data_IF_280594166903
#
_entry.id   IF_280594166903
#
_cell.length_a   1.000
_cell.length_b   1.000
_cell.length_c   1.000
_cell.angle_alpha   90.00
_cell.angle_beta   90.00
_cell.angle_gamma   90.00
#
_symmetry.space_group_name_H-M   'P 1'
#
loop_
_entity.id
_entity.type
_entity.pdbx_description
1 polymer ?
#
# COMPACT_ATOMS: atom_id res chain seq x y z
N UNK A 1 -6.78 30.21 52.03
CA UNK A 1 -7.53 29.77 50.82
C UNK A 1 -6.90 28.62 50.11
N UNK A 2 -7.59 27.22 49.81
CA UNK A 2 -7.37 26.09 49.88
C UNK A 2 -6.73 26.05 47.99
N UNK A 3 -5.24 25.76 47.52
CA UNK A 3 -4.87 26.02 46.09
C UNK A 3 -5.52 24.83 45.53
N UNK A 4 -6.54 25.23 44.46
CA UNK A 4 -7.08 24.01 43.66
C UNK A 4 -5.73 23.76 42.56
N UNK A 5 -5.37 23.16 42.95
CA UNK A 5 -4.03 22.33 41.83
C UNK A 5 -4.90 21.25 40.66
N UNK A 6 -4.78 22.62 39.55
CA UNK A 6 -5.09 22.52 38.62
C UNK A 6 -4.60 20.73 38.32
N UNK A 7 -5.40 19.50 37.98
CA UNK A 7 -5.15 18.18 37.41
C UNK A 7 -4.13 18.16 36.05
N UNK A 8 -3.73 19.21 35.85
CA UNK A 8 -3.07 19.12 34.12
C UNK A 8 -2.52 17.96 34.00
N UNK A 9 -3.03 17.02 33.23
CA UNK A 9 -2.35 15.76 33.15
C UNK A 9 -1.21 15.99 31.72
N UNK A 10 0.17 16.15 32.50
CA UNK A 10 1.38 15.93 31.67
C UNK A 10 0.78 15.41 30.35
N UNK A 11 1.00 15.86 29.42
CA UNK A 11 0.69 15.02 27.89
C UNK A 11 1.62 13.86 27.90
N UNK A 12 0.63 12.63 28.40
CA UNK A 12 1.01 11.98 28.51
C UNK A 12 1.32 10.70 27.62
N UNK A 13 2.01 10.75 27.07
CA UNK A 13 3.33 9.61 26.24
C UNK A 13 3.18 9.43 25.03
N UNK A 14 3.55 9.89 24.30
CA UNK A 14 3.41 9.96 22.82
C UNK A 14 5.28 9.69 22.60
N UNK A 15 4.90 8.75 22.92
CA UNK A 15 6.78 7.86 22.48
C UNK A 15 6.58 7.50 21.29
N UNK A 16 7.09 7.73 20.31
CA UNK A 16 6.96 8.23 18.35
C UNK A 16 7.17 6.30 18.53
N UNK A 17 6.06 5.90 18.03
CA UNK A 17 5.79 4.16 18.09
C UNK A 17 6.45 4.00 16.59
N UNK A 18 6.53 4.39 15.84
CA UNK A 18 7.11 4.24 14.10
C UNK A 18 8.50 5.22 14.25
N UNK A 19 9.04 4.96 14.47
CA UNK A 19 10.95 5.12 13.92
C UNK A 19 11.28 5.77 12.38
N UNK A 20 11.85 6.28 12.08
CA UNK A 20 12.02 6.90 10.66
C UNK A 20 12.65 5.85 9.61
N UNK A 21 12.74 4.70 9.78
CA UNK A 21 13.12 3.83 8.87
C UNK A 21 12.23 3.13 8.96
N UNK A 22 11.21 2.81 10.18
CA UNK A 22 9.90 2.19 9.89
C UNK A 22 8.74 2.89 9.18
N UNK A 23 8.78 4.51 9.19
CA UNK A 23 8.18 5.23 8.34
C UNK A 23 8.32 4.98 6.98
N UNK A 24 10.03 4.89 6.79
CA UNK A 24 10.40 4.77 5.42
C UNK A 24 9.95 3.22 4.83
N UNK A 25 9.65 2.27 5.58
CA UNK A 25 9.27 0.85 4.97
C UNK A 25 7.95 0.80 4.71
N UNK A 26 6.93 1.38 5.28
CA UNK A 26 5.89 2.01 5.14
C UNK A 26 5.65 2.17 3.81
N UNK A 27 6.44 3.59 3.62
CA UNK A 27 6.45 4.23 2.24
C UNK A 27 6.67 3.13 1.16
N UNK A 28 7.65 2.48 1.38
CA UNK A 28 8.15 1.95 0.02
C UNK A 28 6.89 0.16 -0.32
N UNK A 29 6.12 0.23 0.97
CA UNK A 29 5.20 -1.26 0.95
C UNK A 29 3.62 -0.13 0.28
N UNK A 30 3.83 1.17 1.11
CA UNK A 30 2.02 1.76 0.25
C UNK A 30 2.38 1.93 -1.35
N UNK A 31 3.90 2.17 -2.07
CA UNK A 31 3.86 2.61 -3.49
C UNK A 31 3.91 0.89 -3.81
N UNK A 32 4.03 -0.41 -3.12
CA UNK A 32 4.37 -1.16 -3.66
C UNK A 32 5.20 -1.54 -4.80
N UNK A 33 6.18 -1.91 -4.15
CA UNK A 33 7.98 -1.64 -5.19
C UNK A 33 7.95 -3.26 -6.04
N UNK A 34 7.17 -4.40 -5.87
CA UNK A 34 6.91 -5.43 -6.06
C UNK A 34 5.70 -5.66 -7.28
N UNK A 35 4.38 -4.98 -7.20
CA UNK A 35 3.88 -4.95 -7.78
C UNK A 35 3.38 -4.40 -8.95
N UNK A 36 3.66 -2.63 -8.11
CA UNK A 36 4.10 -1.86 -8.82
C UNK A 36 5.20 -1.19 -9.90
N UNK A 37 5.92 -1.79 -9.39
CA UNK A 37 7.80 -1.53 -9.75
C UNK A 37 7.28 -2.86 -11.16
N UNK A 38 6.94 -3.71 -11.03
CA UNK A 38 6.71 -4.32 -12.09
C UNK A 38 6.15 -4.05 -13.75
N UNK A 39 4.92 -3.53 -13.20
CA UNK A 39 4.37 -2.77 -14.06
C UNK A 39 4.96 -1.88 -15.37
N UNK A 40 5.87 -0.91 -14.72
CA UNK A 40 7.03 0.19 -16.29
C UNK A 40 7.33 -1.19 -16.74
N UNK A 41 8.12 -2.06 -16.52
CA UNK A 41 9.32 -3.29 -16.89
C UNK A 41 8.05 -4.15 -17.68
N UNK A 42 7.16 -4.73 -17.75
CA UNK A 42 5.90 -5.37 -18.24
C UNK A 42 4.92 -5.00 -19.57
N UNK A 43 4.85 -3.71 -18.80
CA UNK A 43 3.58 -2.94 -19.92
C UNK A 43 4.35 -1.76 -20.75
N UNK A 44 4.91 -1.32 -20.09
CA UNK A 44 6.16 -0.02 -21.17
C UNK A 44 6.45 -0.49 -22.47
N UNK A 45 6.99 -1.67 -22.46
CA UNK A 45 7.83 -2.00 -23.78
C UNK A 45 6.73 -2.59 -24.54
N UNK A 46 5.61 -3.22 -24.04
CA UNK A 46 4.65 -3.85 -24.72
C UNK A 46 3.83 -2.67 -25.59
N UNK A 47 3.35 -1.69 -24.61
CA UNK A 47 1.94 -0.21 -25.04
C UNK A 47 3.13 -0.02 -26.03
N UNK A 48 4.59 0.55 -25.69
CA UNK A 48 5.18 1.93 -26.08
C UNK A 48 6.39 1.08 -27.02
N UNK A 49 6.50 -0.05 -27.40
CA UNK A 49 7.89 -0.39 -27.98
C UNK A 49 8.70 0.87 -28.86
N UNK A 50 10.23 0.36 -28.16
CA UNK A 50 10.87 1.86 -28.39
C UNK A 50 11.22 2.94 -27.64
N UNK A 51 10.02 2.83 -26.27
CA UNK A 51 10.22 4.19 -25.34
C UNK A 51 11.54 3.83 -24.71
N UNK A 52 12.03 5.19 -24.02
CA UNK A 52 13.29 4.99 -23.03
C UNK A 52 12.70 5.24 -21.83
N UNK A 53 12.64 3.89 -21.46
CA UNK A 53 12.18 3.28 -19.55
C UNK A 53 13.48 4.57 -18.83
N UNK A 54 14.60 4.36 -18.67
CA UNK A 54 15.58 5.34 -18.16
C UNK A 54 15.24 7.05 -18.18
N UNK A 55 14.69 7.37 -19.00
CA UNK A 55 13.88 8.46 -19.16
C UNK A 55 12.92 8.97 -18.95
N UNK A 56 12.26 7.75 -19.02
CA UNK A 56 10.46 7.82 -18.15
C UNK A 56 10.24 7.89 -16.69
N UNK A 57 11.19 6.96 -16.59
CA UNK A 57 11.53 6.70 -14.66
C UNK A 57 12.20 7.76 -13.94
N UNK A 58 13.02 8.22 -14.87
CA UNK A 58 13.81 9.65 -14.39
C UNK A 58 13.09 10.74 -14.34
N UNK A 59 11.80 10.73 -14.92
CA UNK A 59 11.23 12.08 -15.31
C UNK A 59 10.16 11.72 -14.06
N UNK A 60 9.53 10.60 -13.96
CA UNK A 60 8.77 10.09 -12.79
C UNK A 60 9.13 10.09 -11.33
N UNK A 61 10.62 10.46 -11.45
CA UNK A 61 11.35 10.25 -9.75
C UNK A 61 10.75 11.71 -9.80
N UNK A 62 10.83 12.79 -10.48
CA UNK A 62 11.28 14.37 -10.08
C UNK A 62 10.07 14.84 -9.68
N UNK A 63 9.15 13.80 -10.33
CA UNK A 63 7.22 14.39 -9.56
C UNK A 63 7.00 14.00 -8.70
N UNK A 64 7.64 12.63 -8.46
CA UNK A 64 7.45 12.00 -6.93
C UNK A 64 8.21 12.38 -5.55
N UNK A 65 9.33 13.50 -5.77
CA UNK A 65 10.06 14.53 -5.30
C UNK A 65 9.46 15.29 -5.01
N UNK A 66 8.76 15.79 -5.87
CA UNK A 66 7.94 17.40 -5.61
C UNK A 66 6.50 17.07 -4.65
N UNK A 67 5.87 15.72 -4.91
CA UNK A 67 5.30 15.13 -3.96
C UNK A 67 5.54 14.97 -2.74
N UNK A 68 6.12 14.02 -2.40
CA UNK A 68 7.22 13.68 -1.57
C UNK A 68 7.28 14.90 -0.75
N UNK A 69 7.82 16.24 -1.00
CA UNK A 69 8.43 16.86 -0.14
C UNK A 69 7.39 17.58 0.54
N UNK A 70 6.28 17.83 -0.35
CA UNK A 70 4.97 18.12 -0.54
C UNK A 70 3.89 17.81 1.24
N UNK A 71 4.33 16.34 0.68
CA UNK A 71 3.36 15.64 1.78
C UNK A 71 4.40 15.89 3.21
N UNK A 72 5.78 15.98 2.72
CA UNK A 72 6.35 15.58 4.14
C UNK A 72 6.10 17.11 4.87
N UNK A 73 6.02 18.26 4.54
CA UNK A 73 5.89 19.60 4.87
C UNK A 73 4.30 19.70 5.68
N UNK A 74 3.37 19.06 5.00
CA UNK A 74 2.02 18.89 5.61
C UNK A 74 2.16 18.11 6.81
N UNK A 75 2.86 16.99 6.93
CA UNK A 75 3.36 16.41 8.46
C UNK A 75 4.01 16.50 8.82
N UNK A 76 4.39 18.44 9.23
CA UNK A 76 5.39 18.64 9.78
C UNK A 76 4.23 19.55 10.54
N UNK A 77 3.60 20.44 9.58
CA UNK A 77 2.80 21.45 10.14
C UNK A 77 1.49 20.88 11.17
N UNK A 78 0.87 19.85 10.61
CA UNK A 78 -0.02 18.71 11.10
C UNK A 78 0.83 17.18 12.06
N UNK A 79 1.64 17.38 12.73
CA UNK A 79 1.97 16.64 13.32
C UNK A 79 1.37 15.34 13.61
N UNK A 80 0.28 16.00 14.33
CA UNK A 80 -0.77 15.08 15.12
C UNK A 80 -2.41 15.35 14.07
N UNK A 81 -2.68 14.06 13.62
CA UNK A 81 -3.86 13.27 13.18
C UNK A 81 -4.53 13.95 12.12
N UNK A 82 -3.91 14.93 11.42
CA UNK A 82 -4.08 15.96 9.98
C UNK A 82 -3.49 15.36 9.29
N UNK A 83 -4.12 14.51 8.38
CA UNK A 83 -4.53 14.10 7.49
C UNK A 83 -4.64 15.48 5.72
N UNK A 84 -4.74 15.24 5.00
CA UNK A 84 -4.85 15.92 3.79
C UNK A 84 -6.09 16.44 3.79
N UNK A 85 -7.16 15.87 4.55
CA UNK A 85 -8.28 16.49 4.12
C UNK A 85 -8.79 17.75 5.90
N UNK A 86 -7.80 17.92 6.69
CA UNK A 86 -7.96 18.31 7.51
C UNK A 86 -7.05 19.74 7.07
N UNK A 87 -5.79 19.64 6.68
CA UNK A 87 -5.15 20.48 5.68
C UNK A 87 -6.24 21.26 4.80
N UNK A 88 -6.75 20.68 3.83
CA UNK A 88 -7.39 20.97 2.62
C UNK A 88 -9.06 21.72 2.89
N UNK A 89 -9.33 21.30 4.33
CA UNK A 89 -10.74 21.56 4.56
C UNK A 89 -10.69 23.21 5.01
N UNK A 90 -9.19 23.78 5.60
CA UNK A 90 -9.09 24.78 6.38
C UNK A 90 -8.46 25.61 5.38
N UNK A 91 -7.75 25.41 4.53
CA UNK A 91 -7.09 26.15 3.54
C UNK A 91 -8.02 25.97 2.29
N UNK A 92 -8.97 25.67 1.42
CA UNK A 92 -9.32 25.72 0.27
C UNK A 92 -10.99 25.97 0.46
N UNK A 93 -11.48 24.91 0.90
CA UNK A 93 -12.95 24.34 1.47
C UNK A 93 -13.71 23.47 1.76
N UNK A 94 -14.21 23.38 3.20
CA UNK A 94 -14.84 21.95 3.25
C UNK A 94 -15.45 20.97 2.83
N UNK A 95 -15.89 21.61 1.96
CA UNK A 95 -17.18 20.67 0.99
C UNK A 95 -16.49 20.53 -0.16
N UNK A 96 -15.38 20.60 -0.98
CA UNK A 96 -14.65 20.46 -2.03
C UNK A 96 -13.21 19.45 -1.44
N UNK A 97 -12.79 19.07 -0.12
CA UNK A 97 -11.59 18.74 0.15
C UNK A 97 -12.48 17.52 0.69
N UNK A 98 -13.79 17.24 1.43
CA UNK A 98 -14.87 16.00 1.60
C UNK A 98 -14.93 15.49 0.18
N UNK A 99 -15.12 15.87 -0.47
CA UNK A 99 -15.64 15.60 -1.88
C UNK A 99 -14.39 14.48 -2.77
N UNK A 100 -13.25 15.66 -2.57
CA UNK A 100 -11.85 14.67 -2.88
C UNK A 100 -11.12 13.85 -2.29
N UNK A 101 -11.30 13.93 -0.71
CA UNK A 101 -10.95 12.89 0.34
C UNK A 101 -11.91 11.57 0.30
N UNK A 102 -13.18 11.67 0.26
CA UNK A 102 -13.97 10.28 -0.17
C UNK A 102 -14.09 9.85 -1.42
N UNK A 103 -13.78 10.61 -2.30
CA UNK A 103 -13.50 10.04 -3.40
C UNK A 103 -12.02 9.35 -3.94
N UNK A 104 -10.80 9.58 -3.37
CA UNK A 104 -9.68 9.29 -2.34
C UNK A 104 -9.89 7.72 -1.82
N UNK A 105 -10.91 7.85 -0.67
CA UNK A 105 -10.77 6.69 -0.22
C UNK A 105 -11.46 5.71 -1.39
N UNK A 106 -12.89 5.52 -2.12
CA UNK A 106 -13.70 4.74 -3.24
C UNK A 106 -12.67 4.42 -4.20
N UNK A 107 -11.50 5.49 -4.26
CA UNK A 107 -10.89 4.63 -5.08
C UNK A 107 -9.73 3.84 -4.92
N UNK A 108 -8.80 3.73 -2.83
CA UNK A 108 -8.27 2.92 -2.53
C UNK A 108 -9.13 1.83 -2.44
N UNK A 109 -10.39 1.74 -1.48
CA UNK A 109 -10.81 0.45 -1.91
C UNK A 109 -11.06 -0.34 -3.01
N UNK A 110 -11.51 0.57 -4.40
CA UNK A 110 -11.47 -0.01 -5.34
C UNK A 110 -10.28 -0.79 -5.85
N UNK A 111 -8.84 -0.22 -5.71
CA UNK A 111 -7.54 -0.11 -6.04
C UNK A 111 -7.38 -1.51 -5.00
N UNK A 112 -7.15 -1.70 -3.83
CA UNK A 112 -7.41 -2.91 -3.04
C UNK A 112 -7.76 -3.79 -3.00
N UNK A 113 -8.96 -3.92 -3.77
CA UNK A 113 -9.89 -5.09 -4.19
C UNK A 113 -9.24 -5.51 -5.08
N UNK A 114 -9.00 -4.74 -6.41
CA UNK A 114 -8.45 -5.53 -7.84
C UNK A 114 -6.72 -5.75 -7.57
N UNK A 115 -6.03 -5.40 -6.39
CA UNK A 115 -5.18 -6.20 -6.24
C UNK A 115 -4.83 -7.82 -5.69
N UNK A 116 -6.01 -7.51 -4.37
CA UNK A 116 -6.49 -8.61 -3.84
C UNK A 116 -6.71 -9.95 -4.84
N UNK A 117 -7.55 -9.46 -6.03
CA UNK A 117 -7.73 -10.21 -7.28
C UNK A 117 -7.10 -10.51 -8.04
N UNK A 118 -5.78 -9.88 -8.31
CA UNK A 118 -4.42 -10.18 -9.25
C UNK A 118 -4.32 -11.09 -8.28
N UNK A 119 -3.46 -11.74 -7.57
CA UNK A 119 -3.33 -12.73 -7.06
C UNK A 119 -3.58 -13.65 -6.95
N UNK A 120 -4.94 -14.06 -7.34
CA UNK A 120 -5.46 -15.33 -7.96
C UNK A 120 -5.19 -15.43 -9.39
N UNK A 121 -5.63 -14.15 -10.22
CA UNK A 121 -5.40 -14.26 -11.63
C UNK A 121 -4.32 -14.70 -12.21
N UNK A 122 -2.90 -13.88 -11.67
CA UNK A 122 -1.88 -13.38 -11.81
C UNK A 122 -0.97 -14.27 -11.66
N UNK A 123 -0.35 -13.68 -10.51
CA UNK A 123 0.69 -13.81 -9.61
C UNK A 123 0.86 -15.36 -9.33
N UNK A 124 -0.27 -16.07 -8.17
CA UNK A 124 -0.37 -17.57 -8.25
C UNK A 124 -0.21 -18.53 -9.13
N UNK A 125 -0.89 -18.10 -10.59
CA UNK A 125 -1.03 -18.98 -11.59
C UNK A 125 0.80 -19.23 -12.22
N UNK A 126 1.11 -17.82 -11.99
CA UNK A 126 2.31 -18.20 -12.56
C UNK A 126 3.62 -18.91 -11.84
N UNK A 127 3.74 -18.23 -10.41
CA UNK A 127 4.17 -19.90 -9.97
C UNK A 127 4.01 -20.93 -10.19
N UNK A 128 2.73 -21.01 -9.85
CA UNK A 128 2.39 -22.94 -9.78
C UNK A 128 2.86 -23.48 -11.66
N UNK A 129 2.90 -22.32 -12.50
CA UNK A 129 3.39 -23.18 -14.21
C UNK A 129 4.63 -22.84 -13.96
N UNK A 130 5.29 -22.10 -13.34
CA UNK A 130 6.76 -22.23 -13.20
C UNK A 130 7.32 -23.09 -12.25
N UNK A 131 6.66 -23.66 -11.28
CA UNK A 131 6.76 -25.08 -10.49
C UNK A 131 6.66 -26.06 -11.24
N UNK A 132 5.11 -26.42 -11.88
CA UNK A 132 4.69 -27.09 -12.73
C UNK A 132 5.50 -27.55 -14.00
N UNK A 133 6.92 -26.96 -14.51
CA UNK A 133 7.70 -26.75 -15.67
C UNK A 133 8.65 -27.48 -15.01
N UNK A 134 9.41 -26.98 -13.97
CA UNK A 134 10.43 -27.59 -13.04
C UNK A 134 10.10 -28.83 -12.32
N UNK A 135 9.25 -28.98 -12.49
CA UNK A 135 8.95 -30.35 -11.14
C UNK A 135 8.86 -31.28 -12.36
N UNK A 136 7.78 -31.01 -13.71
CA UNK A 136 7.45 -32.06 -14.28
C UNK A 136 5.88 -32.49 -14.38
N UNK A 137 5.11 -32.00 -13.09
CA UNK A 137 3.93 -32.57 -12.33
C UNK A 137 3.15 -31.49 -13.01
N UNK A 138 1.79 -32.16 -13.64
CA UNK A 138 0.62 -31.87 -14.29
C UNK A 138 -0.04 -31.42 -13.65
N UNK A 139 -0.28 -31.88 -12.01
CA UNK A 139 -1.12 -31.72 -11.64
C UNK A 139 -1.04 -30.60 -10.99
N UNK A 140 0.04 -29.50 -10.99
CA UNK A 140 0.22 -28.55 -10.71
C UNK A 140 -0.15 -27.41 -11.80
N UNK A 141 -0.25 -27.84 -13.31
CA UNK A 141 -1.04 -26.72 -13.84
C UNK A 141 -2.49 -26.69 -14.11
N UNK A 142 -3.09 -27.72 -13.41
CA UNK A 142 -4.66 -28.02 -13.32
C UNK A 142 -5.04 -27.29 -11.88
N UNK A 143 -4.12 -27.37 -11.19
CA UNK A 143 -4.45 -26.18 -9.94
C UNK A 143 -4.45 -24.79 -10.29
N UNK A 144 -3.73 -23.97 -10.96
CA UNK A 144 -2.98 -23.18 -11.60
C UNK A 144 -4.34 -22.73 -12.13
N UNK A 145 -4.72 -23.11 -13.75
CA UNK A 145 -5.83 -22.94 -14.16
C UNK A 145 -6.84 -23.05 -13.12
N UNK A 146 -7.16 -23.84 -12.34
CA UNK A 146 -8.36 -23.64 -11.22
C UNK A 146 -8.56 -22.63 -10.88
N UNK A 147 -7.18 -22.06 -10.00
CA UNK A 147 -7.24 -20.61 -9.09
C UNK A 147 -7.42 -19.64 -10.18
N UNK A 148 -7.30 -19.63 -10.99
CA UNK A 148 -7.39 -18.59 -12.26
C UNK A 148 -8.89 -18.37 -12.83
N UNK A 149 -9.45 -19.23 -12.53
CA UNK A 149 -11.04 -19.66 -12.80
C UNK A 149 -11.95 -18.34 -11.96
N UNK A 150 -13.08 -18.06 -12.62
CA UNK A 150 -13.93 -16.98 -12.07
C UNK A 150 -14.05 -17.28 -10.43
N UNK A 151 -14.71 -18.97 -10.40
CA UNK A 151 -15.10 -19.49 -9.18
C UNK A 151 -13.37 -19.54 -7.78
N UNK A 152 -12.48 -19.84 -8.66
CA UNK A 152 -11.32 -19.98 -8.36
C UNK A 152 -10.70 -18.21 -7.48
N UNK A 153 -11.00 -17.65 -8.58
CA UNK A 153 -10.49 -16.23 -7.88
C UNK A 153 -10.93 -15.42 -6.93
N UNK A 154 -12.72 -15.95 -7.21
CA UNK A 154 -13.75 -15.05 -5.92
C UNK A 154 -12.78 -16.33 -4.68
N UNK A 155 -12.54 -17.51 -4.45
CA UNK A 155 -12.84 -17.81 -3.15
C UNK A 155 -11.85 -17.85 -2.65
N UNK A 156 -10.23 -17.77 -3.50
CA UNK A 156 -9.14 -17.55 -3.17
C UNK A 156 -9.32 -16.47 -2.50
N UNK A 157 -9.47 -14.91 -3.46
CA UNK A 157 -9.45 -13.82 -3.50
C UNK A 157 -9.95 -13.12 -1.69
N UNK A 158 -11.45 -13.87 -1.87
CA UNK A 158 -12.50 -13.98 -0.64
C UNK A 158 -11.31 -14.60 1.11
N UNK A 159 -10.58 -15.15 0.52
CA UNK A 159 -9.34 -15.94 1.54
C UNK A 159 -8.49 -14.88 2.13
N UNK A 160 -8.24 -14.21 0.94
CA UNK A 160 -6.96 -13.70 1.44
C UNK A 160 -7.78 -12.23 1.97
N UNK A 161 -8.40 -11.41 1.22
CA UNK A 161 -8.99 -10.55 1.89
C UNK A 161 -9.47 -10.85 3.43
N UNK A 162 -10.12 -12.09 4.05
CA UNK A 162 -10.20 -12.35 5.35
C UNK A 162 -8.95 -12.31 5.83
N UNK A 163 -8.07 -12.89 5.53
CA UNK A 163 -6.46 -13.33 5.89
C UNK A 163 -5.75 -10.89 6.00
N UNK A 164 -6.01 -10.24 5.42
CA UNK A 164 -5.83 -8.74 5.52
C UNK A 164 -6.52 -8.19 6.16
N UNK A 165 -8.04 -8.26 6.79
CA UNK A 165 -9.38 -8.08 7.81
C UNK A 165 -8.42 -8.81 8.94
N UNK A 166 -8.00 -9.88 9.39
CA UNK A 166 -7.19 -10.04 10.45
C UNK A 166 -5.95 -9.55 11.00
N UNK A 167 -5.26 -9.39 9.84
CA UNK A 167 -4.09 -8.73 9.84
C UNK A 167 -4.52 -7.20 10.26
N UNK A 168 -5.66 -6.37 10.39
CA UNK A 168 -5.57 -4.88 10.35
C UNK A 168 -6.08 -4.73 11.65
N UNK A 169 -6.63 -5.96 12.11
CA UNK A 169 -6.50 -6.19 13.82
C UNK A 169 -5.27 -6.34 14.56
N UNK A 170 -4.61 -6.31 14.22
CA UNK A 170 -3.29 -6.96 15.12
C UNK A 170 -2.93 -5.57 15.48
N UNK A 171 -2.13 -5.27 17.34
CA UNK A 171 -1.58 -4.29 17.13
C UNK A 171 -0.91 -3.82 16.40
N UNK A 172 -0.96 -2.25 16.24
CA UNK A 172 0.43 -1.75 15.15
C UNK A 172 1.86 -2.47 14.84
N UNK A 173 2.02 -2.67 16.34
CA UNK A 173 3.86 -3.12 16.37
C UNK A 173 3.83 -4.31 15.10
N UNK A 174 2.66 -5.47 15.48
CA UNK A 174 3.22 -6.38 14.84
C UNK A 174 2.86 -6.29 13.05
N UNK A 175 1.88 -4.65 12.72
CA UNK A 175 1.61 -4.84 11.43
C UNK A 175 3.73 -4.00 11.27
N UNK A 176 4.13 -3.47 11.86
CA UNK A 176 5.24 -2.88 11.51
C UNK A 176 6.39 -3.78 11.59
N UNK A 177 6.71 -4.55 12.00
CA UNK A 177 7.34 -6.11 12.11
C UNK A 177 6.97 -6.76 10.82
N UNK A 178 5.84 -7.01 10.26
CA UNK A 178 5.56 -7.80 9.32
C UNK A 178 5.85 -7.07 7.84
N UNK A 179 5.85 -5.49 8.02
CA UNK A 179 6.27 -5.18 7.01
C UNK A 179 7.79 -5.05 7.05
N UNK A 180 8.43 -4.71 8.00
CA UNK A 180 10.06 -4.66 8.05
C UNK A 180 10.37 -6.14 7.28
N UNK A 181 10.45 -7.12 7.60
CA UNK A 181 10.12 -8.38 7.39
C UNK A 181 10.35 -8.51 6.16
N UNK A 182 8.85 -7.97 5.54
CA UNK A 182 8.59 -7.80 3.72
C UNK A 182 9.64 -7.33 3.30
N UNK A 183 9.96 -6.33 3.96
CA UNK A 183 10.80 -5.44 2.88
C UNK A 183 12.34 -6.37 3.16
N UNK A 184 13.15 -6.95 4.21
CA UNK A 184 14.14 -7.78 3.58
C UNK A 184 13.54 -8.98 3.11
N UNK A 185 12.53 -9.84 2.97
CA UNK A 185 12.32 -10.70 1.75
C UNK A 185 11.79 -10.19 0.66
N UNK A 186 12.31 -9.03 0.57
CA UNK A 186 12.02 -8.57 -0.92
C UNK A 186 10.60 -8.38 -1.11
N UNK A 187 9.71 -7.32 -0.46
CA UNK A 187 8.67 -6.62 -1.39
C UNK A 187 9.52 -6.45 -2.96
#
# INVERSE_FOLDING_TARGET
>A
MSEKRLFVRRASGLTRIIGPFAAMVFGVHCISLSSSGLIPYAWCPWLWPGADLVALLTFSMLLCLIHATTYAQIGSVYPRSGADYILGSRLINPVLQFGASFSFTVFTCLTAGALIAWIPSSVLPSFLDTWAVLFNAPQLFAVSKWVASPAGVLVVGLLFVFVTWLACILPTKWVVRLMIIGFWLGT
#
